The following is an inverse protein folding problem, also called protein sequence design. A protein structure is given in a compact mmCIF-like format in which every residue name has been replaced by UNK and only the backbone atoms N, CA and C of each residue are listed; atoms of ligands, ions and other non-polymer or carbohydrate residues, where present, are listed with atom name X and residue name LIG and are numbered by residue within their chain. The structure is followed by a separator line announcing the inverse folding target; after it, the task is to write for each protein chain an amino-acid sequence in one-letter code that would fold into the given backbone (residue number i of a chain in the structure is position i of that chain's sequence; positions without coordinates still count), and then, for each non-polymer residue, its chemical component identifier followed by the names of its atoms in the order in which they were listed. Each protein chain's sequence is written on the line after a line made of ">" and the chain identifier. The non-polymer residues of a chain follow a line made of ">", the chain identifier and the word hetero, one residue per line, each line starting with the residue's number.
data_IF_088571841848
#
_entry.id   IF_088571841848
#
_cell.length_a   1.000
_cell.length_b   1.000
_cell.length_c   1.000
_cell.angle_alpha   90.00
_cell.angle_beta   90.00
_cell.angle_gamma   90.00
#
_symmetry.space_group_name_H-M   'P 1'
#
loop_
_entity.id
_entity.type
_entity.pdbx_description
1 polymer ?
#
# COMPACT_ATOMS: atom_id res chain seq x y z
N UNK A 1 2.09 10.59 1.16
CA UNK A 1 1.57 9.18 2.03
C UNK A 1 2.19 8.41 2.80
N UNK A 2 1.88 7.52 3.50
CA UNK A 2 2.43 6.43 4.14
C UNK A 2 1.73 5.40 4.78
N UNK A 3 2.44 4.20 4.46
CA UNK A 3 1.71 2.85 5.42
C UNK A 3 2.88 1.92 6.38
N UNK A 4 2.00 1.43 7.44
CA UNK A 4 3.00 0.64 8.19
C UNK A 4 2.64 -0.82 7.34
N UNK A 5 4.00 -1.46 7.05
CA UNK A 5 3.86 -2.74 6.75
C UNK A 5 4.69 -3.77 7.51
N UNK A 6 4.23 -5.15 8.20
CA UNK A 6 4.66 -6.17 8.90
C UNK A 6 6.20 -6.69 8.28
N UNK A 7 6.66 -6.88 9.25
CA UNK A 7 8.24 -7.27 8.40
C UNK A 7 8.20 -8.76 8.87
N UNK A 8 9.02 -9.34 7.91
CA UNK A 8 9.29 -10.98 7.94
C UNK A 8 9.86 -11.08 9.36
N UNK A 9 9.61 -12.39 9.77
CA UNK A 9 10.45 -13.27 10.83
C UNK A 9 11.51 -13.49 10.56
N UNK A 10 12.85 -12.94 10.80
CA UNK A 10 14.33 -13.18 10.05
C UNK A 10 14.81 -14.40 10.61
N UNK A 11 14.30 -14.99 11.47
CA UNK A 11 14.36 -16.16 12.12
C UNK A 11 13.67 -17.84 11.26
N UNK A 12 12.52 -17.20 10.77
CA UNK A 12 11.64 -18.31 9.77
C UNK A 12 10.85 -17.86 9.03
N UNK A 13 11.28 -16.98 8.31
CA UNK A 13 10.89 -16.61 6.97
C UNK A 13 11.75 -17.45 5.67
N UNK A 14 10.56 -18.22 4.58
CA UNK A 14 11.13 -19.01 3.96
C UNK A 14 11.38 -18.49 2.33
N UNK A 15 12.55 -18.61 1.89
CA UNK A 15 12.60 -18.52 0.56
C UNK A 15 12.05 -19.53 -0.44
N UNK A 16 11.41 -18.74 -1.75
CA UNK A 16 11.06 -19.60 -2.62
C UNK A 16 10.87 -18.84 -3.78
N UNK A 17 10.69 -19.62 -4.77
CA UNK A 17 10.54 -19.10 -6.54
C UNK A 17 9.28 -18.70 -6.60
N UNK A 18 9.03 -17.40 -7.01
CA UNK A 18 7.80 -17.03 -7.33
C UNK A 18 7.34 -17.59 -8.87
N UNK A 19 6.25 -17.88 -9.04
CA UNK A 19 5.73 -18.55 -10.29
C UNK A 19 5.50 -17.13 -11.58
N UNK A 20 5.47 -17.48 -12.45
CA UNK A 20 5.02 -16.12 -13.24
C UNK A 20 3.79 -15.05 -13.36
N UNK A 21 2.71 -16.32 -12.67
CA UNK A 21 1.24 -15.31 -12.63
C UNK A 21 1.95 -14.26 -11.37
N UNK A 22 2.33 -14.51 -10.01
CA UNK A 22 2.52 -14.04 -9.03
C UNK A 22 3.79 -12.79 -9.76
N UNK A 23 4.65 -12.78 -10.12
CA UNK A 23 5.76 -11.58 -10.99
C UNK A 23 4.62 -11.06 -11.81
N UNK A 24 3.99 -11.45 -12.77
CA UNK A 24 3.26 -10.45 -13.47
C UNK A 24 1.99 -9.82 -12.65
N UNK A 25 1.04 -10.52 -12.05
CA UNK A 25 -0.01 -9.59 -10.60
C UNK A 25 0.87 -8.49 -10.50
N UNK A 26 2.20 -8.76 -9.70
CA UNK A 26 2.90 -7.59 -8.89
C UNK A 26 3.45 -6.47 -9.77
N UNK A 27 3.73 -7.22 -11.18
CA UNK A 27 4.51 -6.05 -12.50
C UNK A 27 5.88 -6.30 -11.97
N UNK A 28 6.03 -7.28 -11.48
CA UNK A 28 7.47 -7.75 -11.50
C UNK A 28 8.51 -7.95 -12.83
N UNK A 29 9.65 -7.93 -13.18
CA UNK A 29 10.50 -8.18 -14.04
C UNK A 29 10.66 -10.11 -13.63
N UNK A 30 10.30 -11.26 -14.51
CA UNK A 30 10.82 -12.47 -13.66
C UNK A 30 12.35 -12.80 -14.09
N UNK A 31 13.25 -11.73 -14.82
CA UNK A 31 14.22 -12.07 -15.03
C UNK A 31 15.20 -11.82 -13.57
N UNK A 32 14.51 -10.48 -13.55
CA UNK A 32 15.61 -9.43 -12.16
C UNK A 32 14.78 -10.86 -11.01
N UNK A 33 13.52 -10.90 -10.70
CA UNK A 33 13.45 -11.78 -9.33
C UNK A 33 13.55 -12.96 -9.27
N UNK A 34 14.38 -13.59 -8.91
CA UNK A 34 13.93 -15.07 -9.01
C UNK A 34 13.83 -15.94 -7.77
N UNK A 35 13.79 -14.79 -6.57
CA UNK A 35 13.25 -15.56 -5.29
C UNK A 35 12.60 -14.34 -4.37
N UNK A 36 11.55 -14.61 -3.78
CA UNK A 36 10.90 -14.22 -3.03
C UNK A 36 10.82 -15.18 -1.41
N UNK A 37 10.30 -14.09 -0.24
CA UNK A 37 10.27 -14.49 1.09
C UNK A 37 8.64 -14.47 1.60
N UNK A 38 8.58 -15.39 2.24
CA UNK A 38 7.01 -16.04 3.06
C UNK A 38 7.30 -16.12 4.22
N UNK A 39 5.61 -15.96 4.98
CA UNK A 39 5.76 -16.09 6.18
C UNK A 39 6.15 -17.52 6.60
N UNK A 40 6.90 -17.66 7.72
CA UNK A 40 7.36 -19.28 8.24
C UNK A 40 6.01 -19.57 9.37
N UNK A 41 6.78 -19.44 10.77
CA UNK A 41 6.01 -19.94 12.04
C UNK A 41 6.74 -20.95 12.67
N UNK A 42 7.72 -21.81 11.73
CA UNK A 42 8.82 -22.71 12.59
C UNK A 42 9.93 -22.84 12.27
N UNK A 43 11.10 -23.21 13.40
CA UNK A 43 12.52 -23.40 12.91
C UNK A 43 12.86 -24.96 13.23
N UNK A 44 13.50 -25.62 12.60
CA UNK A 44 14.06 -27.13 13.05
C UNK A 44 14.80 -26.72 13.99
N UNK A 45 14.54 -27.79 14.94
CA UNK A 45 15.39 -27.57 16.38
C UNK A 45 16.12 -29.60 16.24
N UNK A 46 16.99 -30.14 15.92
CA UNK A 46 17.35 -31.01 15.75
C UNK A 46 16.77 -31.99 14.84
N UNK A 47 16.38 -31.32 13.99
CA UNK A 47 15.49 -32.02 13.00
C UNK A 47 13.84 -32.29 12.73
N UNK A 48 13.63 -31.28 13.98
CA UNK A 48 12.32 -31.45 14.24
C UNK A 48 11.26 -29.80 13.99
N UNK A 49 9.99 -29.56 13.43
CA UNK A 49 9.87 -28.56 13.45
C UNK A 49 9.43 -27.98 14.75
N UNK A 50 9.58 -26.69 15.35
CA UNK A 50 9.25 -25.90 16.47
C UNK A 50 8.96 -25.19 16.16
N UNK A 51 7.81 -24.31 17.52
CA UNK A 51 6.62 -22.83 16.53
C UNK A 51 8.30 -22.53 17.13
N UNK A 52 8.62 -21.24 16.07
CA UNK A 52 9.50 -20.20 15.81
C UNK A 52 9.33 -19.12 17.27
N UNK A 53 10.30 -19.33 18.20
CA UNK A 53 10.34 -18.48 19.45
C UNK A 53 10.47 -17.19 19.42
N UNK A 54 10.80 -16.72 17.88
CA UNK A 54 10.87 -14.58 18.09
C UNK A 54 9.64 -14.33 17.78
N UNK A 55 9.59 -15.06 16.71
CA UNK A 55 7.65 -14.27 16.13
C UNK A 55 6.40 -15.26 17.31
N UNK A 56 6.58 -16.26 17.69
CA UNK A 56 5.76 -17.41 18.38
C UNK A 56 4.73 -18.00 17.59
N UNK A 57 5.15 -17.96 16.14
CA UNK A 57 4.51 -18.68 15.23
C UNK A 57 3.16 -18.08 14.44
N UNK A 58 3.49 -16.48 14.42
CA UNK A 58 3.05 -15.73 13.48
C UNK A 58 3.62 -15.41 12.44
N UNK A 59 4.86 -15.46 12.04
CA UNK A 59 5.97 -15.42 10.78
C UNK A 59 6.32 -14.15 10.59
N UNK A 60 6.07 -12.97 11.31
CA UNK A 60 6.24 -11.81 11.25
C UNK A 60 6.72 -11.29 12.57
N UNK A 61 7.75 -10.14 12.59
CA UNK A 61 8.19 -9.78 13.78
C UNK A 61 8.56 -8.30 13.28
N UNK A 62 8.45 -7.29 13.67
CA UNK A 62 8.14 -5.70 13.72
C UNK A 62 7.47 -5.28 12.72
N UNK A 63 7.48 -4.06 12.59
CA UNK A 63 6.99 -3.41 11.25
C UNK A 63 7.67 -2.37 10.85
N UNK A 64 7.41 -1.66 9.43
CA UNK A 64 8.63 -0.68 8.89
C UNK A 64 7.63 -0.39 7.57
N UNK A 65 7.82 1.14 7.79
CA UNK A 65 6.95 2.14 7.04
C UNK A 65 7.64 2.14 5.20
N UNK A 66 6.40 2.00 4.79
CA UNK A 66 6.29 2.44 3.33
C UNK A 66 5.94 3.91 2.87
N UNK A 67 6.38 4.80 2.48
CA UNK A 67 6.19 6.26 2.12
C UNK A 67 6.00 6.59 0.70
N UNK A 68 5.45 7.59 0.19
CA UNK A 68 5.55 8.18 -0.99
C UNK A 68 5.69 9.71 -0.54
N UNK A 69 6.84 10.16 -1.22
CA UNK A 69 7.47 11.25 -0.61
C UNK A 69 7.33 12.01 -1.99
N UNK A 70 7.05 13.51 -1.41
CA UNK A 70 6.95 14.46 -2.43
C UNK A 70 7.83 15.48 -1.97
N UNK A 71 9.26 15.60 -2.61
CA UNK A 71 10.15 16.62 -1.89
C UNK A 71 9.80 18.15 -3.28
N UNK A 72 9.81 18.77 -2.34
CA UNK A 72 9.70 20.53 -2.32
C UNK A 72 10.67 21.04 -3.35
N UNK A 73 10.74 21.01 -4.73
CA UNK A 73 11.69 21.64 -5.23
C UNK A 73 11.72 23.25 -5.34
N UNK A 74 12.33 24.16 -6.21
CA UNK A 74 12.02 25.78 -6.22
C UNK A 74 10.80 26.08 -7.04
N UNK A 75 10.57 25.27 -7.85
CA UNK A 75 9.16 25.62 -8.52
C UNK A 75 8.08 25.55 -8.16
N UNK A 76 8.06 23.98 -7.58
CA UNK A 76 6.96 23.39 -6.38
C UNK A 76 6.75 24.53 -5.32
N UNK A 77 7.37 25.21 -4.73
CA UNK A 77 7.76 25.95 -3.68
C UNK A 77 6.78 27.45 -4.14
N UNK A 78 8.01 27.80 -5.05
CA UNK A 78 6.77 29.30 -5.76
C UNK A 78 5.50 29.10 -6.69
N UNK A 79 5.02 27.80 -6.92
CA UNK A 79 3.77 27.84 -7.70
C UNK A 79 3.07 27.59 -5.78
N UNK A 80 3.53 26.93 -4.65
CA UNK A 80 2.62 27.13 -3.69
C UNK A 80 2.37 28.46 -3.44
N UNK A 81 3.67 29.43 -3.40
CA UNK A 81 4.02 30.97 -2.73
C UNK A 81 3.21 31.62 -3.75
N UNK A 82 2.44 31.59 -4.81
CA UNK A 82 1.64 32.14 -5.82
C UNK A 82 0.75 31.47 -5.55
N UNK A 83 -0.29 30.57 -5.09
CA UNK A 83 -1.31 29.62 -4.42
C UNK A 83 -1.76 28.87 -6.04
N UNK A 84 -0.43 28.95 -7.10
CA UNK A 84 -0.79 28.54 -8.07
C UNK A 84 -1.11 27.15 -8.54
N UNK A 85 -2.60 26.49 -8.11
CA UNK A 85 -2.71 24.87 -7.49
C UNK A 85 -2.79 23.80 -9.13
N UNK A 86 -3.12 24.86 -10.60
CA UNK A 86 -2.82 24.49 -11.77
C UNK A 86 -1.56 23.43 -11.64
N UNK A 87 -0.36 24.97 -12.15
CA UNK A 87 0.98 24.58 -12.46
C UNK A 87 1.97 23.40 -11.29
N UNK A 88 0.86 23.64 -9.85
CA UNK A 88 1.67 22.76 -8.88
C UNK A 88 1.11 21.07 -9.29
N UNK A 89 0.03 20.54 -9.85
CA UNK A 89 -0.68 19.59 -10.07
C UNK A 89 0.36 19.42 -11.37
N UNK A 90 0.63 20.35 -12.22
CA UNK A 90 0.96 19.52 -13.80
C UNK A 90 2.59 19.17 -13.24
N UNK A 91 3.16 20.02 -12.24
CA UNK A 91 4.47 19.73 -11.96
C UNK A 91 4.96 18.27 -11.00
N UNK A 92 3.58 18.39 -10.36
CA UNK A 92 3.53 17.10 -9.13
C UNK A 92 3.48 15.91 -10.38
N UNK A 93 2.58 15.86 -11.27
CA UNK A 93 2.41 14.81 -12.49
C UNK A 93 3.80 14.76 -12.79
N UNK A 94 4.45 15.26 -13.73
CA UNK A 94 5.74 14.87 -14.27
C UNK A 94 6.72 13.89 -13.87
N UNK A 95 6.56 14.71 -12.08
CA UNK A 95 7.94 13.51 -11.39
C UNK A 95 7.35 12.07 -11.16
N UNK A 96 8.31 11.11 -11.95
CA UNK A 96 7.99 9.74 -11.60
C UNK A 96 8.57 9.22 -10.47
N UNK A 97 7.64 9.75 -9.04
CA UNK A 97 7.88 9.55 -7.64
C UNK A 97 7.14 7.68 -7.49
N UNK A 98 7.96 7.22 -6.50
CA UNK A 98 7.18 5.68 -6.14
C UNK A 98 6.61 5.99 -5.27
N UNK A 99 5.13 5.43 -5.95
CA UNK A 99 3.87 5.54 -4.99
C UNK A 99 4.30 4.38 -3.71
N UNK A 100 3.05 4.32 -3.32
CA UNK A 100 3.40 3.20 -1.97
C UNK A 100 3.18 2.04 -2.39
N UNK A 101 2.77 1.27 -3.75
CA UNK A 101 2.89 0.14 -4.03
C UNK A 101 4.24 -0.33 -4.53
N UNK A 102 4.78 0.77 -5.02
CA UNK A 102 6.34 0.63 -5.71
C UNK A 102 7.28 0.50 -4.49
N UNK A 103 7.02 1.41 -3.55
CA UNK A 103 7.97 1.16 -2.22
C UNK A 103 7.41 -0.27 -1.46
N UNK A 104 6.91 -0.34 -1.09
CA UNK A 104 5.98 -1.90 -1.13
C UNK A 104 6.52 -3.00 -1.79
N UNK A 105 6.61 -2.88 -3.24
CA UNK A 105 7.52 -4.35 -4.06
C UNK A 105 8.68 -4.08 -3.86
N UNK A 106 9.64 -2.44 -4.05
CA UNK A 106 11.08 -2.59 -2.93
C UNK A 106 11.15 -3.75 -1.74
N UNK A 107 10.50 -3.64 -0.78
CA UNK A 107 11.05 -4.17 0.26
C UNK A 107 10.39 -5.36 0.25
N UNK A 108 9.35 -5.94 -0.66
CA UNK A 108 9.17 -7.37 -0.81
C UNK A 108 10.35 -7.80 -1.99
N UNK A 109 10.94 -7.30 -2.58
CA UNK A 109 11.88 -8.03 -3.60
C UNK A 109 13.27 -8.21 -2.80
N UNK A 110 13.45 -6.99 -1.50
CA UNK A 110 14.42 -7.14 -0.89
C UNK A 110 14.38 -8.16 0.08
N UNK A 111 12.88 -9.02 0.24
CA UNK A 111 12.63 -10.27 1.50
C UNK A 111 12.45 -9.47 2.64
N UNK A 112 11.73 -8.10 3.01
CA UNK A 112 11.74 -7.37 4.20
C UNK A 112 10.30 -7.83 4.55
N UNK A 113 9.42 -7.99 3.80
CA UNK A 113 7.79 -8.11 3.46
C UNK A 113 7.66 -9.27 2.46
N UNK A 114 5.78 -9.95 2.73
CA UNK A 114 5.39 -10.88 1.80
C UNK A 114 4.56 -10.29 0.88
N UNK A 115 3.95 -11.03 -0.20
CA UNK A 115 2.94 -10.66 -0.90
C UNK A 115 1.91 -10.73 -0.39
N UNK A 116 1.25 -11.17 0.56
CA UNK A 116 0.23 -11.49 1.65
C UNK A 116 0.27 -10.34 2.24
N UNK A 117 1.24 -9.26 2.75
CA UNK A 117 1.38 -8.15 3.19
C UNK A 117 1.19 -7.13 2.50
N UNK A 118 1.80 -7.35 1.19
CA UNK A 118 1.34 -6.03 0.09
C UNK A 118 -0.30 -6.25 -0.02
N UNK A 119 -0.93 -6.86 -0.39
CA UNK A 119 -2.08 -7.17 -1.22
C UNK A 119 -2.67 -6.35 0.08
N UNK A 120 -2.98 -7.40 1.54
CA UNK A 120 -3.01 -6.45 3.00
C UNK A 120 -3.05 -4.89 3.05
N UNK A 121 -2.25 -4.45 2.45
CA UNK A 121 -1.97 -2.74 2.77
C UNK A 121 -2.43 -2.02 1.16
N UNK A 122 -2.18 -2.28 0.30
CA UNK A 122 -2.90 -1.81 -1.31
C UNK A 122 -4.09 -2.23 -1.35
N UNK A 123 -4.77 -3.09 -0.98
CA UNK A 123 -6.47 -3.52 -1.12
C UNK A 123 -6.64 -2.56 -0.30
N UNK A 124 -6.55 -1.91 0.51
CA UNK A 124 -7.48 -0.82 1.68
C UNK A 124 -7.78 0.71 0.75
N UNK A 125 -7.46 1.01 -0.21
CA UNK A 125 -8.05 2.03 -1.05
C UNK A 125 -8.74 1.85 -1.42
N UNK A 126 -9.59 0.40 -2.06
CA UNK A 126 -10.35 0.17 -3.02
C UNK A 126 -11.49 0.18 -2.00
N UNK A 127 -11.58 0.00 -0.90
CA UNK A 127 -13.24 -0.28 0.39
C UNK A 127 -13.53 1.63 0.48
N UNK A 128 -12.52 2.33 0.19
CA UNK A 128 -12.78 3.73 0.69
C UNK A 128 -13.92 4.30 -0.45
N UNK A 129 -13.03 4.04 -1.24
CA UNK A 129 -14.06 4.44 -2.73
C UNK A 129 -15.19 3.90 -2.87
N UNK A 130 -15.23 2.83 -2.98
CA UNK A 130 -16.34 1.91 -2.79
C UNK A 130 -17.84 2.00 -1.54
N UNK A 131 -16.82 2.12 -0.52
CA UNK A 131 -17.92 2.57 0.43
C UNK A 131 -18.48 4.08 0.24
N UNK A 132 -17.71 5.13 -0.66
CA UNK A 132 -18.03 6.36 -1.24
C UNK A 132 -19.10 6.11 -2.26
N UNK A 133 -18.61 5.62 -3.17
CA UNK A 133 -19.47 5.46 -4.05
C UNK A 133 -20.92 4.71 -3.41
N UNK A 134 -21.10 3.54 -2.82
CA UNK A 134 -22.30 3.52 -2.42
C UNK A 134 -22.97 4.09 -1.16
N UNK A 135 -22.60 5.36 -0.66
CA UNK A 135 -23.19 6.25 0.08
C UNK A 135 -23.52 7.45 0.10
N UNK A 136 -23.35 7.30 -2.01
CA UNK A 136 -23.83 8.81 -2.80
C UNK A 136 -25.05 8.43 -3.18
N UNK A 137 -26.24 7.48 -2.98
CA UNK A 137 -27.27 7.28 -3.38
C UNK A 137 -28.60 7.84 -2.65
N UNK A 138 -29.03 9.08 -3.38
CA UNK A 138 -29.95 9.92 -2.84
C UNK A 138 -30.84 10.05 -1.47
N UNK A 139 -30.63 11.39 -1.67
CA UNK A 139 -31.91 12.23 -0.66
C UNK A 139 -31.98 13.62 -1.31
N UNK A 140 -32.73 13.28 -2.29
CA UNK A 140 -33.44 14.58 -2.59
C UNK A 140 -34.55 14.85 -1.39
N UNK A 141 -33.71 16.64 -1.35
CA UNK A 141 -34.63 17.25 -0.37
C UNK A 141 -36.13 17.75 -0.58
N UNK A 142 -37.20 17.37 -0.35
CA UNK A 142 -38.36 18.13 -0.77
C UNK A 142 -38.22 19.58 -0.68
N UNK A 143 -39.04 19.90 -2.08
CA UNK A 143 -39.14 21.66 -1.81
C UNK A 143 -40.26 21.96 -1.13
N UNK A 144 -39.99 23.60 -0.17
CA UNK A 144 -41.40 23.78 0.52
C UNK A 144 -42.30 24.61 -0.47
N UNK A 145 -43.59 23.89 0.27
CA UNK A 145 -44.55 24.71 -0.40
C UNK A 145 -44.80 26.21 0.12
N UNK A 146 -45.01 26.90 -1.26
CA UNK A 146 -45.43 28.15 -0.96
C UNK A 146 -46.83 28.61 -1.11
N UNK A 147 -47.24 28.81 0.60
CA UNK A 147 -48.67 28.66 1.24
C UNK A 147 -48.15 30.45 0.78
N UNK A 148 -49.29 30.90 -0.16
CA UNK A 148 -49.74 32.07 -0.37
C UNK A 148 -51.21 32.36 0.32
N UNK A 149 -50.82 33.47 1.33
CA UNK A 149 -51.90 34.24 1.81
C UNK A 149 -53.16 34.58 1.18
N UNK A 150 -54.30 34.49 2.11
CA UNK A 150 -55.13 34.95 1.51
C UNK A 150 -55.75 36.21 0.99
N UNK A 151 -56.88 36.71 0.17
CA UNK A 151 -57.68 36.88 0.16
C UNK A 151 -59.00 36.55 1.19
#
# INVERSE_FOLDING_TARGET
>A
AQRLIRKLCENCKAEYQPTADILRKLNLPPDKVKKLYKKGGQVLVRGKPEICPLCSGVGYFGQTGVHEVFPLGIEEREAIAQQDWASLRTLLRKRRLPSIQESALNKLVQGVTSVEEIVRVTSQGKSSEARRAAAGGATQRPKPAQQGASS
#
